data_IF_810121189594
#
_entry.id   IF_810121189594
#
_cell.length_a   1.000
_cell.length_b   1.000
_cell.length_c   1.000
_cell.angle_alpha   90.00
_cell.angle_beta   90.00
_cell.angle_gamma   90.00
#
_symmetry.space_group_name_H-M   'P 1'
#
loop_
_entity.id
_entity.type
_entity.pdbx_description
1 polymer ?
#
# COMPACT_ATOMS: atom_id res chain seq x y z
N UNK A 1 -29.09 7.19 9.11
CA UNK A 1 -28.18 7.65 8.11
C UNK A 1 -26.92 6.94 8.14
N UNK A 2 -26.71 6.52 6.72
CA UNK A 2 -25.16 5.31 6.36
C UNK A 2 -24.83 6.74 6.21
N UNK A 3 -23.89 6.82 7.27
CA UNK A 3 -22.39 7.61 7.55
C UNK A 3 -21.37 7.10 6.82
N UNK A 4 -20.55 7.71 5.94
CA UNK A 4 -19.81 7.41 4.86
C UNK A 4 -18.63 6.47 5.10
N UNK A 5 -17.82 5.62 4.66
CA UNK A 5 -16.59 4.95 5.16
C UNK A 5 -15.63 5.65 5.77
N UNK A 6 -15.41 5.04 7.17
CA UNK A 6 -13.95 5.50 8.01
C UNK A 6 -12.54 5.26 7.40
N UNK A 7 -12.01 6.33 6.67
CA UNK A 7 -10.81 5.54 5.95
C UNK A 7 -9.54 6.12 6.17
N UNK A 8 -8.48 5.33 6.41
CA UNK A 8 -7.14 5.90 6.72
C UNK A 8 -6.30 5.45 5.58
N UNK A 9 -6.00 6.76 5.68
CA UNK A 9 -4.56 6.62 4.16
C UNK A 9 -3.20 6.59 4.66
N UNK A 10 -2.41 5.68 4.81
CA UNK A 10 -0.79 5.83 5.26
C UNK A 10 -0.28 6.27 4.12
N UNK A 11 0.65 7.69 3.60
CA UNK A 11 1.05 7.43 2.16
C UNK A 11 0.31 8.27 1.31
N UNK A 12 -1.05 9.08 1.60
CA UNK A 12 -1.95 9.44 0.90
C UNK A 12 -1.12 10.48 -0.49
N UNK A 13 0.13 10.71 -0.36
CA UNK A 13 0.44 11.20 -1.58
C UNK A 13 1.18 10.45 -3.00
N UNK A 14 0.96 9.31 -2.66
CA UNK A 14 1.36 8.04 -3.49
C UNK A 14 0.19 8.47 -4.26
N UNK A 15 0.86 7.74 -5.86
CA UNK A 15 -0.05 8.10 -6.88
C UNK A 15 -1.76 6.79 -6.89
N UNK A 16 -0.91 5.41 -6.24
CA UNK A 16 -2.23 4.52 -5.86
C UNK A 16 -2.82 5.02 -5.03
N UNK A 17 -2.64 5.46 -3.65
CA UNK A 17 -3.43 6.24 -2.66
C UNK A 17 -4.31 7.40 -3.01
N UNK A 18 -4.17 7.90 -3.89
CA UNK A 18 -4.74 9.11 -4.07
C UNK A 18 -5.88 8.38 -5.32
N UNK A 19 -5.69 6.92 -6.19
CA UNK A 19 -6.27 7.02 -6.93
C UNK A 19 -7.54 6.28 -6.16
N UNK A 20 -7.19 5.59 -5.38
CA UNK A 20 -8.08 4.63 -4.24
C UNK A 20 -9.35 5.68 -3.81
N UNK A 21 -8.20 7.13 -2.95
CA UNK A 21 -8.84 7.98 -1.96
C UNK A 21 -10.19 8.91 -2.93
N UNK A 22 -9.87 8.81 -4.46
CA UNK A 22 -11.00 9.50 -5.22
C UNK A 22 -11.84 8.47 -5.19
N UNK A 23 -12.00 7.67 -5.36
CA UNK A 23 -13.10 6.02 -5.32
C UNK A 23 -13.54 6.66 -4.18
N UNK A 24 -13.25 6.54 -2.95
CA UNK A 24 -14.05 6.59 -1.23
C UNK A 24 -14.68 7.77 -1.46
N UNK A 25 -13.64 8.93 -1.95
CA UNK A 25 -14.48 10.06 -1.49
C UNK A 25 -15.80 10.63 -2.62
N UNK A 26 -15.75 9.85 -3.97
CA UNK A 26 -16.66 10.01 -4.11
C UNK A 26 -17.85 9.61 -4.08
N UNK A 27 -17.63 8.51 -3.56
CA UNK A 27 -18.75 7.65 -2.13
C UNK A 27 -18.92 8.01 -0.73
N UNK A 28 -18.46 9.43 -0.65
CA UNK A 28 -19.11 10.27 0.63
C UNK A 28 -18.14 9.96 1.62
N UNK A 29 -17.34 9.16 1.48
CA UNK A 29 -16.28 8.45 2.59
C UNK A 29 -15.68 10.03 3.85
N UNK A 30 -15.85 9.42 4.88
CA UNK A 30 -14.56 10.27 5.64
C UNK A 30 -13.24 10.02 6.07
N UNK A 31 -12.21 11.12 5.52
CA UNK A 31 -10.77 10.41 5.17
C UNK A 31 -9.97 11.06 6.47
N UNK A 32 -9.20 9.99 6.97
CA UNK A 32 -7.85 10.76 7.31
C UNK A 32 -6.84 10.41 6.66
N UNK A 33 -5.62 11.48 6.07
CA UNK A 33 -4.61 11.27 5.34
C UNK A 33 -3.20 11.52 5.94
N UNK A 34 -2.79 10.84 5.87
CA UNK A 34 -1.00 11.11 6.37
C UNK A 34 0.10 10.58 5.29
N UNK A 35 0.69 11.97 4.98
CA UNK A 35 2.07 11.58 4.07
C UNK A 35 3.35 12.88 4.51
N UNK A 36 4.44 12.87 4.55
CA UNK A 36 5.44 13.55 4.53
C UNK A 36 5.22 15.31 4.27
N UNK A 37 5.28 15.26 2.99
CA UNK A 37 4.80 16.57 2.90
C UNK A 37 3.32 17.06 3.10
N UNK A 38 3.42 18.50 3.73
CA UNK A 38 2.55 19.16 4.13
C UNK A 38 1.67 19.45 2.79
N UNK A 39 2.40 20.75 2.26
CA UNK A 39 2.02 20.86 0.98
C UNK A 39 1.37 20.14 0.10
N UNK A 40 1.52 19.02 -0.47
CA UNK A 40 1.06 17.73 -1.18
C UNK A 40 -0.14 17.08 -0.44
N UNK A 41 -0.07 16.83 0.74
CA UNK A 41 -1.27 16.50 1.61
C UNK A 41 -2.31 17.47 1.39
N UNK A 42 -1.90 18.67 1.37
CA UNK A 42 -3.08 20.03 1.51
C UNK A 42 -3.74 19.84 0.28
N UNK A 43 -2.81 19.67 -0.84
CA UNK A 43 -3.44 19.58 -2.47
C UNK A 43 -4.50 18.55 -2.65
N UNK A 44 -3.82 17.08 -1.86
CA UNK A 44 -4.77 15.79 -2.58
C UNK A 44 -5.99 16.09 -1.10
N UNK A 45 -5.90 16.95 -0.42
CA UNK A 45 -7.50 17.04 0.52
C UNK A 45 -8.44 18.05 -0.13
N UNK A 46 -7.62 18.57 -0.89
CA UNK A 46 -8.62 19.52 -1.39
C UNK A 46 -9.34 18.84 -3.18
N UNK A 47 -8.30 18.40 -3.60
CA UNK A 47 -8.82 17.56 -4.50
C UNK A 47 -10.17 16.38 -3.94
N UNK A 48 -9.86 15.81 -3.07
CA UNK A 48 -10.99 14.76 -2.63
C UNK A 48 -12.03 15.38 -1.94
N UNK A 49 -11.89 16.39 -0.96
CA UNK A 49 -12.78 17.31 -1.00
C UNK A 49 -13.67 18.11 -1.83
N UNK A 50 -13.23 18.26 -3.20
CA UNK A 50 -14.24 18.74 -4.50
C UNK A 50 -14.87 17.66 -4.93
N UNK A 51 -14.55 16.12 -5.01
CA UNK A 51 -15.11 14.87 -4.86
C UNK A 51 -16.53 14.30 -4.25
N UNK A 52 -16.51 15.60 -3.21
CA UNK A 52 -17.35 14.58 -1.89
C UNK A 52 -16.89 14.30 -0.93
N UNK A 53 -15.68 14.17 -0.80
CA UNK A 53 -14.83 13.10 0.89
C UNK A 53 -14.86 14.20 1.39
N UNK A 54 -15.21 13.72 2.67
CA UNK A 54 -14.67 14.80 4.01
C UNK A 54 -13.52 14.16 4.65
N UNK A 55 -12.58 15.45 4.56
CA UNK A 55 -11.18 14.95 5.07
C UNK A 55 -11.42 15.85 6.32
N UNK A 56 -11.29 14.74 7.31
CA UNK A 56 -11.35 15.08 8.95
C UNK A 56 -10.01 15.23 9.41
N UNK A 57 -8.66 14.38 9.08
CA UNK A 57 -7.37 14.87 9.17
C UNK A 57 -6.56 14.51 8.44
N UNK A 58 -6.02 15.76 8.28
CA UNK A 58 -4.12 16.17 7.75
C UNK A 58 -3.05 15.71 8.26
N UNK A 59 -2.20 14.55 8.72
CA UNK A 59 -1.24 14.73 9.37
C UNK A 59 0.44 14.79 8.60
N UNK A 60 0.78 15.76 8.31
CA UNK A 60 2.02 15.90 7.94
C UNK A 60 3.16 14.75 8.75
N UNK A 61 3.98 13.40 9.07
CA UNK A 61 4.42 12.44 9.37
C UNK A 61 5.37 12.32 8.73
N UNK A 62 6.62 11.36 8.97
CA UNK A 62 7.72 10.46 8.92
C UNK A 62 7.40 9.21 9.42
N UNK A 63 6.44 8.39 8.14
CA UNK A 63 5.77 7.01 8.72
C UNK A 63 7.27 6.06 8.96
N UNK A 64 8.90 6.63 9.23
CA UNK A 64 10.01 5.53 9.59
C UNK A 64 9.80 6.17 10.75
N UNK A 65 9.41 7.07 11.68
CA UNK A 65 9.17 7.34 13.24
C UNK A 65 8.25 6.25 13.41
N UNK A 66 8.95 4.70 14.16
CA UNK A 66 8.27 3.96 14.69
C UNK A 66 8.06 4.66 16.25
N UNK A 67 8.24 5.40 16.11
CA UNK A 67 7.72 5.53 17.73
C UNK A 67 6.21 6.24 18.09
N UNK A 68 5.96 6.87 16.86
CA UNK A 68 5.14 7.19 16.80
C UNK A 68 3.48 6.77 16.28
N UNK A 69 3.58 5.60 15.77
CA UNK A 69 2.77 4.63 14.86
C UNK A 69 1.40 4.86 15.98
N UNK A 70 1.54 4.08 16.98
CA UNK A 70 0.35 3.92 17.92
C UNK A 70 -0.23 5.24 18.23
N UNK A 71 0.73 6.25 18.21
CA UNK A 71 -0.35 7.59 18.55
C UNK A 71 -0.78 8.15 17.24
N UNK A 72 -0.32 8.01 16.17
CA UNK A 72 -0.90 8.16 14.96
C UNK A 72 -1.99 7.39 14.12
N UNK A 73 -2.23 6.45 14.88
CA UNK A 73 -3.17 5.51 14.33
C UNK A 73 -4.18 5.94 15.40
N UNK A 74 -3.99 6.60 16.39
CA UNK A 74 -4.96 6.69 17.82
C UNK A 74 -5.58 7.93 17.38
N UNK A 75 -4.79 9.06 17.19
CA UNK A 75 -5.24 10.14 16.31
C UNK A 75 -6.28 10.28 15.20
N UNK A 76 -5.99 9.21 14.15
CA UNK A 76 -6.93 8.81 13.23
C UNK A 76 -8.07 8.47 13.22
N UNK A 77 -8.04 7.32 14.36
CA UNK A 77 -9.21 7.14 15.11
C UNK A 77 -10.24 8.07 15.80
N UNK A 78 -9.48 8.87 16.43
CA UNK A 78 -10.64 9.63 17.16
C UNK A 78 -10.77 10.71 16.08
N UNK A 79 -10.23 11.35 14.76
CA UNK A 79 -10.81 11.99 13.92
C UNK A 79 -11.69 11.46 13.49
N UNK A 80 -11.78 10.40 12.85
CA UNK A 80 -13.12 9.33 12.18
C UNK A 80 -14.08 8.96 12.92
N UNK A 81 -13.71 8.78 13.76
CA UNK A 81 -14.55 8.27 15.19
C UNK A 81 -15.01 6.81 14.65
N UNK A 82 -13.49 6.02 14.75
CA UNK A 82 -13.18 4.79 14.07
C UNK A 82 -12.47 4.01 12.85
N UNK A 83 -12.65 3.55 12.48
CA UNK A 83 -11.33 3.05 11.61
C UNK A 83 -12.54 1.77 10.71
N UNK A 84 -13.01 2.01 9.59
CA UNK A 84 -13.30 0.57 8.34
C UNK A 84 -12.52 0.36 7.33
N UNK A 85 -12.15 0.88 6.97
CA UNK A 85 -10.39 1.14 6.53
C UNK A 85 -9.16 1.33 6.47
N UNK A 86 -8.07 0.58 6.80
CA UNK A 86 -7.00 1.49 6.61
C UNK A 86 -6.12 0.98 5.38
N UNK A 87 -5.49 1.77 5.05
CA UNK A 87 -4.75 1.71 3.76
C UNK A 87 -3.02 2.25 3.91
N UNK A 88 -2.35 1.14 3.74
CA UNK A 88 -0.94 1.42 3.94
C UNK A 88 -0.25 1.42 2.55
N UNK A 89 0.17 3.04 2.07
CA UNK A 89 0.68 2.65 0.44
C UNK A 89 1.60 3.26 0.42
N UNK A 90 2.38 3.58 1.64
CA UNK A 90 3.67 4.52 1.22
C UNK A 90 5.01 3.14 0.81
N UNK A 91 5.86 3.99 0.11
CA UNK A 91 6.98 3.36 -0.21
C UNK A 91 8.10 4.13 -1.24
N UNK A 92 9.00 3.45 -1.72
CA UNK A 92 9.87 4.06 -2.54
C UNK A 92 10.75 2.98 -3.32
N UNK A 93 11.05 3.03 -4.57
CA UNK A 93 11.33 2.22 -5.42
C UNK A 93 12.46 2.80 -5.39
N UNK A 94 14.12 1.99 -4.83
CA UNK A 94 15.34 2.51 -4.80
C UNK A 94 15.96 2.17 -6.05
N UNK A 95 16.94 3.33 -6.09
CA UNK A 95 18.29 2.88 -7.13
C UNK A 95 18.69 1.38 -6.71
N UNK A 96 18.61 0.30 -7.41
CA UNK A 96 19.56 -1.17 -7.17
C UNK A 96 20.86 -1.27 -7.09
N UNK A 97 21.45 -0.25 -8.17
CA UNK A 97 23.14 -0.13 -8.51
C UNK A 97 23.55 0.56 -6.88
N UNK A 98 23.04 1.38 -6.68
CA UNK A 98 23.53 2.90 -5.81
C UNK A 98 23.24 2.13 -4.14
N UNK A 99 22.20 0.77 -4.23
CA UNK A 99 21.65 0.43 -3.05
C UNK A 99 23.36 -1.10 -2.76
N UNK A 100 23.87 -1.25 -3.89
CA UNK A 100 24.91 -2.71 -4.16
C UNK A 100 25.96 -1.48 -3.86
N UNK A 101 26.50 -0.28 -4.09
CA UNK A 101 27.28 0.40 -3.58
C UNK A 101 27.46 0.98 -1.76
N UNK A 102 25.92 1.15 -2.04
CA UNK A 102 25.95 1.98 -0.23
C UNK A 102 25.18 0.53 0.57
N UNK A 103 25.16 -0.49 1.08
CA UNK A 103 24.39 -1.16 2.00
C UNK A 103 23.54 -0.12 2.91
N UNK A 104 24.05 0.88 3.40
CA UNK A 104 23.00 2.00 3.87
C UNK A 104 21.79 2.36 3.61
N UNK A 105 21.23 2.05 2.24
CA UNK A 105 20.71 2.71 1.41
C UNK A 105 20.03 1.37 0.92
N UNK A 106 20.06 0.26 1.22
CA UNK A 106 19.43 -0.73 1.46
C UNK A 106 18.74 -1.00 2.67
N UNK A 107 19.07 -0.92 3.88
CA UNK A 107 18.44 -0.83 4.94
C UNK A 107 17.50 0.53 5.21
N UNK A 108 18.08 1.32 4.43
CA UNK A 108 16.80 2.44 4.48
C UNK A 108 15.80 2.17 3.65
N UNK A 109 16.11 1.52 2.21
CA UNK A 109 14.62 1.45 1.25
C UNK A 109 14.12 0.22 2.54
N UNK A 110 14.61 -0.67 3.02
CA UNK A 110 13.57 -1.70 4.01
C UNK A 110 12.72 -1.18 4.73
N UNK A 111 13.29 -0.26 5.53
CA UNK A 111 13.11 0.32 6.59
C UNK A 111 11.33 0.89 5.91
N UNK A 112 11.02 1.85 4.82
CA UNK A 112 10.34 2.52 4.33
C UNK A 112 9.36 1.43 3.64
N UNK A 113 9.79 0.03 2.77
CA UNK A 113 9.27 -0.65 2.35
C UNK A 113 8.72 -1.52 2.83
N UNK A 114 9.26 -2.42 4.05
CA UNK A 114 8.56 -3.15 4.74
C UNK A 114 8.54 -2.44 6.28
N UNK A 115 9.64 -2.62 6.88
CA UNK A 115 9.55 -2.48 8.58
C UNK A 115 8.51 -1.27 9.10
N UNK A 116 8.45 0.00 8.37
CA UNK A 116 7.26 1.26 8.92
C UNK A 116 5.72 0.22 8.34
N UNK A 117 5.90 -0.41 7.64
CA UNK A 117 4.42 -0.93 6.53
C UNK A 117 3.85 -1.81 7.93
N UNK A 118 4.82 -2.74 8.37
CA UNK A 118 4.23 -3.51 8.86
C UNK A 118 4.04 -2.98 10.42
N UNK A 119 5.10 -2.14 10.77
CA UNK A 119 4.62 -2.19 12.54
C UNK A 119 3.47 -0.97 12.48
N UNK A 120 3.02 -0.41 11.21
CA UNK A 120 1.69 0.70 11.43
C UNK A 120 0.34 -0.14 11.17
N UNK A 121 0.29 -1.54 10.36
CA UNK A 121 -0.53 -2.59 10.22
C UNK A 121 -0.70 -3.13 11.84
N UNK A 122 0.65 -3.35 12.08
CA UNK A 122 0.33 -4.14 13.97
C UNK A 122 -0.34 -3.10 14.67
N UNK A 123 -0.08 -1.44 14.69
CA UNK A 123 -0.52 -0.28 15.23
C UNK A 123 -2.41 -0.54 15.02
N UNK A 124 -2.54 -0.67 13.66
CA UNK A 124 -4.04 -0.70 13.11
C UNK A 124 -4.67 -1.30 13.54
N UNK A 125 -4.34 -3.03 13.57
CA UNK A 125 -5.06 -4.10 13.58
C UNK A 125 -4.88 -3.97 15.36
N UNK A 126 -4.75 -4.03 16.38
CA UNK A 126 -4.52 -3.14 17.48
C UNK A 126 -5.85 -2.27 17.61
N UNK A 127 -6.30 -1.57 17.16
CA UNK A 127 -7.71 -0.81 17.26
C UNK A 127 -8.66 -1.20 16.66
N UNK A 128 -8.27 -2.21 15.46
CA UNK A 128 -9.70 -2.87 14.64
C UNK A 128 -10.20 -4.17 15.11
N UNK A 129 -8.95 -4.58 16.12
CA UNK A 129 -9.66 -5.78 17.10
C UNK A 129 -10.48 -5.14 17.80
N UNK A 130 -10.32 -4.79 18.68
CA UNK A 130 -11.14 -3.54 19.67
C UNK A 130 -12.33 -3.30 19.24
N UNK A 131 -12.58 -3.05 18.01
CA UNK A 131 -13.85 -2.81 17.52
C UNK A 131 -14.65 -4.18 16.34
N UNK A 132 -14.05 -5.19 16.96
CA UNK A 132 -14.20 -6.50 15.85
C UNK A 132 -14.52 -6.26 14.40
N UNK A 133 -14.26 -5.33 13.65
CA UNK A 133 -14.22 -4.94 12.02
C UNK A 133 -13.37 -4.23 11.85
N UNK A 134 -13.49 -4.14 10.16
CA UNK A 134 -12.28 -3.74 9.34
C UNK A 134 -11.63 -4.48 8.37
N UNK A 135 -11.36 -3.39 7.91
CA UNK A 135 -10.36 -3.87 6.53
C UNK A 135 -8.87 -3.34 6.73
N UNK A 136 -8.10 -3.90 6.73
CA UNK A 136 -6.35 -3.65 6.79
C UNK A 136 -5.94 -3.84 5.31
N UNK A 137 -6.37 -3.03 4.55
CA UNK A 137 -5.03 -2.82 3.19
C UNK A 137 -4.06 -2.41 3.08
N UNK A 138 -2.88 -3.45 2.31
CA UNK A 138 -1.23 -3.26 2.39
C UNK A 138 -0.69 -3.04 0.82
N UNK A 139 -0.23 -2.07 0.65
CA UNK A 139 0.40 -2.07 -0.50
C UNK A 139 1.74 -3.17 -0.93
N UNK A 140 2.07 -4.18 -1.34
CA UNK A 140 2.97 -5.07 -1.81
C UNK A 140 3.31 -4.59 -3.15
N UNK A 141 4.26 -5.77 -4.09
CA UNK A 141 3.90 -5.82 -5.32
C UNK A 141 4.61 -7.34 -5.88
N UNK A 142 3.98 -7.28 -6.76
CA UNK A 142 4.47 -8.78 -7.75
C UNK A 142 6.33 -8.88 -7.79
N UNK A 143 6.85 -7.82 -7.77
CA UNK A 143 8.37 -7.83 -7.53
C UNK A 143 8.78 -8.36 -6.16
N UNK A 144 7.81 -8.47 -5.26
CA UNK A 144 8.04 -9.74 -4.26
C UNK A 144 7.48 -11.03 -4.41
N UNK A 145 7.40 -11.61 -5.31
CA UNK A 145 7.63 -12.75 -5.55
C UNK A 145 8.08 -13.82 -6.09
N UNK A 146 9.36 -13.27 -7.03
CA UNK A 146 10.46 -13.63 -7.29
C UNK A 146 12.04 -12.40 -7.59
N UNK A 147 13.07 -12.49 -6.82
CA UNK A 147 13.58 -12.11 -7.19
C UNK A 147 14.70 -11.51 -8.57
N UNK A 148 14.93 -9.87 -8.82
CA UNK A 148 15.12 -9.72 -9.94
C UNK A 148 16.45 -8.74 -9.86
N UNK A 149 17.70 -9.23 -10.85
CA UNK A 149 18.58 -8.26 -10.76
C UNK A 149 18.10 -7.09 -10.45
N UNK A 150 17.62 -6.28 -11.39
CA UNK A 150 17.21 -5.25 -10.65
C UNK A 150 17.01 -4.86 -9.76
N UNK A 151 15.99 -5.25 -9.58
CA UNK A 151 15.30 -4.53 -8.14
C UNK A 151 14.97 -5.60 -7.19
N UNK A 152 15.90 -6.14 -6.50
CA UNK A 152 16.08 -7.42 -5.28
C UNK A 152 16.10 -6.68 -4.29
N UNK A 153 16.26 -5.68 -4.23
CA UNK A 153 16.58 -4.82 -2.71
C UNK A 153 14.91 -4.78 -1.86
N UNK A 154 14.08 -4.13 -3.33
CA UNK A 154 12.76 -3.47 -3.34
C UNK A 154 12.08 -4.94 -3.03
N UNK A 155 12.31 -5.75 -3.88
CA UNK A 155 11.83 -7.26 -4.23
C UNK A 155 11.77 -7.58 -2.54
N UNK A 156 12.79 -7.89 -2.30
CA UNK A 156 12.72 -8.41 -0.87
C UNK A 156 12.27 -7.81 0.31
N UNK A 157 12.14 -6.45 0.20
CA UNK A 157 11.16 -5.91 1.36
C UNK A 157 9.53 -5.81 0.81
N UNK A 158 9.25 -6.55 -0.28
CA UNK A 158 8.14 -6.21 -0.64
C UNK A 158 7.17 -7.97 -0.43
N UNK A 159 8.30 -8.92 -0.49
CA UNK A 159 8.27 -10.04 -0.67
C UNK A 159 8.39 -10.49 1.15
N UNK A 160 8.97 -9.97 1.97
CA UNK A 160 8.57 -9.82 3.58
C UNK A 160 7.23 -8.94 3.77
N UNK A 161 7.06 -8.18 3.53
CA UNK A 161 5.61 -7.52 3.70
C UNK A 161 4.61 -8.35 3.36
N UNK A 162 4.31 -9.02 2.08
CA UNK A 162 3.77 -9.90 1.69
C UNK A 162 3.61 -11.09 2.83
N UNK A 163 4.38 -11.65 3.15
CA UNK A 163 4.93 -12.97 4.11
C UNK A 163 3.99 -12.50 5.65
N UNK A 164 4.49 -11.23 5.86
CA UNK A 164 3.76 -10.39 7.14
C UNK A 164 2.41 -10.16 6.85
N UNK A 165 2.03 -9.37 6.08
CA UNK A 165 0.67 -9.51 5.90
C UNK A 165 -0.12 -10.69 5.97
N UNK A 166 0.74 -12.08 5.11
CA UNK A 166 -0.63 -13.71 5.07
C UNK A 166 -0.65 -13.41 6.64
N UNK A 167 0.62 -13.71 7.73
CA UNK A 167 0.51 -13.69 9.07
C UNK A 167 -0.08 -12.99 9.62
N UNK A 168 -0.31 -12.13 9.57
CA UNK A 168 -1.50 -11.17 10.20
C UNK A 168 -2.53 -11.11 9.80
N UNK A 169 -2.62 -11.64 8.80
CA UNK A 169 -4.34 -12.23 8.46
C UNK A 169 -4.65 -13.80 9.01
N UNK A 170 -3.86 -14.57 9.12
CA UNK A 170 -4.10 -15.90 9.96
C UNK A 170 -4.07 -15.60 11.28
N UNK A 171 -3.25 -14.65 12.14
CA UNK A 171 -4.08 -14.05 13.40
C UNK A 171 -5.04 -13.57 13.55
N UNK A 172 -5.49 -12.69 12.81
CA UNK A 172 -6.56 -11.76 12.85
C UNK A 172 -8.39 -12.50 12.26
N UNK A 173 -7.61 -13.75 12.19
CA UNK A 173 -8.94 -14.74 11.75
C UNK A 173 -9.80 -14.87 13.15
N UNK A 174 -11.14 -14.72 12.44
CA UNK A 174 -12.37 -13.99 13.65
C UNK A 174 -12.61 -13.18 14.25
N UNK A 175 -11.63 -12.15 14.40
CA UNK A 175 -11.75 -11.28 14.85
C UNK A 175 -12.71 -9.97 14.35
N UNK A 176 -13.20 -10.15 12.91
CA UNK A 176 -13.84 -9.47 12.22
C UNK A 176 -12.90 -8.44 10.98
N UNK A 177 -11.70 -8.72 11.78
CA UNK A 177 -10.62 -7.85 11.10
C UNK A 177 -10.16 -8.60 9.44
N UNK A 178 -10.03 -7.90 8.28
CA UNK A 178 -9.54 -8.33 7.14
C UNK A 178 -8.54 -8.11 6.70
N UNK A 179 -7.26 -8.59 6.46
CA UNK A 179 -6.12 -8.53 6.10
C UNK A 179 -6.03 -8.32 4.11
N UNK A 180 -5.92 -7.15 3.52
CA UNK A 180 -6.28 -7.36 2.00
C UNK A 180 -4.26 -7.11 1.63
N UNK A 181 -3.74 -8.07 1.31
CA UNK A 181 -2.71 -7.76 0.17
C UNK A 181 -2.51 -7.54 -1.22
N UNK A 182 -2.31 -6.29 -1.25
CA UNK A 182 -2.43 -5.59 -2.81
C UNK A 182 -1.10 -5.83 -3.63
N UNK A 183 -1.22 -6.66 -4.57
CA UNK A 183 0.00 -6.73 -5.59
C UNK A 183 -0.12 -6.42 -6.89
N UNK A 184 0.37 -5.25 -6.77
CA UNK A 184 0.41 -3.86 -8.14
C UNK A 184 1.46 -4.86 -9.16
N UNK A 185 1.33 -4.93 -10.29
CA UNK A 185 2.39 -4.72 -11.06
C UNK A 185 2.67 -3.36 -11.64
N UNK A 186 3.25 -2.97 -12.74
CA UNK A 186 3.95 -1.24 -13.35
C UNK A 186 2.28 -0.50 -13.02
N UNK A 187 2.57 0.52 -12.31
CA UNK A 187 1.31 1.27 -12.67
C UNK A 187 1.88 2.46 -12.86
N UNK A 188 1.46 3.19 -14.01
CA UNK A 188 1.45 5.07 -14.38
C UNK A 188 1.62 5.83 -12.86
N UNK A 189 2.58 6.23 -12.44
CA UNK A 189 2.99 6.88 -11.11
C UNK A 189 3.90 7.68 -11.21
N UNK A 190 4.51 8.41 -10.49
CA UNK A 190 5.60 9.49 -10.20
C UNK A 190 6.77 8.35 -10.31
N UNK A 191 6.47 7.30 -9.21
CA UNK A 191 7.40 6.28 -8.88
C UNK A 191 7.81 5.12 -10.49
N UNK A 192 7.46 5.60 -11.30
CA UNK A 192 8.46 4.42 -12.64
C UNK A 192 8.75 5.75 -13.20
N UNK A 193 8.77 6.87 -13.21
CA UNK A 193 9.18 8.00 -14.20
C UNK A 193 10.66 7.72 -14.45
N UNK A 194 11.46 8.06 -15.92
CA UNK A 194 12.59 7.55 -15.91
C UNK A 194 13.19 5.84 -15.67
N UNK A 195 11.66 5.31 -16.37
CA UNK A 195 11.76 3.60 -16.14
C UNK A 195 11.55 3.01 -17.56
N UNK A 196 12.64 2.49 -18.09
CA UNK A 196 12.43 1.83 -19.13
C UNK A 196 10.95 0.37 -18.97
N UNK A 197 9.89 0.64 -19.61
CA UNK A 197 8.92 0.03 -19.10
C UNK A 197 7.70 -0.83 -20.71
N UNK A 198 7.77 -1.80 -20.88
CA UNK A 198 6.69 -1.99 -21.89
C UNK A 198 5.21 -2.03 -21.81
N UNK A 199 5.07 -0.55 -22.21
CA UNK A 199 3.78 0.39 -22.05
C UNK A 199 2.38 -0.79 -21.79
N UNK A 200 2.37 -2.28 -22.52
CA UNK A 200 1.46 -3.07 -22.47
C UNK A 200 1.18 -3.72 -21.18
N UNK A 201 2.45 -3.75 -20.51
CA UNK A 201 2.57 -3.95 -19.25
C UNK A 201 2.27 -2.70 -18.01
N UNK A 202 2.05 -1.65 -17.97
CA UNK A 202 2.10 -0.36 -17.24
C UNK A 202 0.34 -0.04 -17.44
N UNK A 203 -0.13 0.01 -15.65
CA UNK A 203 -1.91 0.12 -16.06
C UNK A 203 -1.97 1.34 -15.49
N UNK A 204 -3.34 1.96 -16.05
CA UNK A 204 -3.57 3.35 -15.84
C UNK A 204 -3.61 3.00 -14.35
N UNK A 205 -3.42 4.24 -13.53
CA UNK A 205 -3.91 4.29 -12.19
C UNK A 205 -4.80 4.33 -11.59
N UNK A 206 -6.07 5.41 -12.09
CA UNK A 206 -7.56 5.38 -11.72
C UNK A 206 -8.12 3.76 -11.81
N UNK A 207 -7.65 3.12 -12.98
CA UNK A 207 -8.62 1.34 -12.98
C UNK A 207 -8.19 0.96 -12.34
N UNK A 208 -6.40 1.00 -11.65
CA UNK A 208 -5.72 0.12 -10.87
C UNK A 208 -6.76 0.76 -9.30
N UNK A 209 -6.75 1.98 -8.85
CA UNK A 209 -7.68 3.01 -7.86
C UNK A 209 -9.09 1.90 -7.73
N UNK A 210 -9.74 1.85 -9.04
CA UNK A 210 -11.37 1.47 -8.71
C UNK A 210 -11.02 -0.52 -8.53
N UNK A 211 -10.12 -0.61 -8.75
CA UNK A 211 -9.81 -2.43 -8.40
C UNK A 211 -9.39 -2.59 -6.85
N UNK A 212 -8.66 -1.83 -6.36
CA UNK A 212 -8.19 -1.71 -4.95
C UNK A 212 -9.54 -1.25 -4.38
N UNK A 213 -9.97 -0.48 -4.62
CA UNK A 213 -11.05 0.08 -3.54
C UNK A 213 -12.35 -1.38 -3.47
N UNK A 214 -12.57 -1.53 -5.15
CA UNK A 214 -13.63 -3.19 -5.12
C UNK A 214 -13.16 -4.45 -3.56
N UNK A 215 -11.44 -4.15 -4.15
CA UNK A 215 -10.86 -5.72 -3.19
C UNK A 215 -10.80 -5.50 -1.85
N UNK A 216 -10.55 -4.23 -1.06
CA UNK A 216 -10.82 -3.30 0.00
C UNK A 216 -12.53 -3.66 0.80
N UNK A 217 -13.51 -3.18 -0.54
CA UNK A 217 -15.01 -3.48 -0.11
C UNK A 217 -14.79 -4.76 0.51
N UNK A 218 -14.82 -5.61 -0.40
CA UNK A 218 -15.00 -7.69 -0.46
C UNK A 218 -14.33 -7.78 0.41
N UNK A 219 -13.45 -7.23 0.91
CA UNK A 219 -12.20 -8.02 1.93
C UNK A 219 -11.22 -9.24 1.20
N UNK A 220 -11.10 -9.18 -0.38
CA UNK A 220 -10.15 -9.63 -1.03
C UNK A 220 -8.79 -10.70 -0.24
N UNK A 221 -8.62 -11.12 0.23
CA UNK A 221 -6.98 -11.07 1.00
C UNK A 221 -5.88 -11.01 0.09
N UNK A 222 -5.94 -11.11 -1.05
CA UNK A 222 -5.42 -11.45 -2.16
C UNK A 222 -4.81 -10.79 -3.24
N UNK A 223 -5.13 -9.64 -3.79
CA UNK A 223 -5.42 -8.64 -5.25
C UNK A 223 -4.53 -8.58 -5.76
N UNK A 224 -4.11 -9.08 -6.99
CA UNK A 224 -3.41 -9.01 -8.18
C UNK A 224 -4.30 -7.89 -8.88
N UNK A 225 -2.93 -6.67 -9.62
CA UNK A 225 -3.46 -5.08 -10.13
C UNK A 225 -3.06 -4.64 -10.79
N UNK A 226 -3.26 -4.70 -12.77
CA UNK A 226 -4.40 -5.56 -12.91
C UNK A 226 -4.35 -6.87 -12.79
N UNK A 227 -5.25 -7.86 -12.78
CA UNK A 227 -5.55 -9.41 -12.09
C UNK A 227 -4.50 -9.90 -13.64
N UNK A 228 -4.08 -9.70 -14.68
CA UNK A 228 -3.05 -10.80 -15.72
C UNK A 228 -1.93 -11.02 -14.70
N UNK A 229 -1.51 -10.25 -13.70
CA UNK A 229 -0.54 -10.29 -13.00
C UNK A 229 -0.51 -11.72 -12.15
N UNK A 230 -1.48 -12.24 -11.73
CA UNK A 230 -1.77 -13.38 -11.00
C UNK A 230 -1.37 -14.51 -12.03
N UNK A 231 -1.57 -14.48 -13.32
CA UNK A 231 -0.97 -15.31 -14.57
C UNK A 231 0.65 -15.59 -14.63
N UNK A 232 1.13 -14.04 -15.06
CA UNK A 232 2.11 -13.93 -15.38
C UNK A 232 3.10 -14.40 -14.14
N UNK A 233 2.80 -13.87 -13.24
CA UNK A 233 3.51 -14.10 -11.51
C UNK A 233 3.41 -16.25 -10.88
N UNK A 234 2.54 -16.59 -11.78
CA UNK A 234 2.40 -18.19 -11.51
C UNK A 234 3.71 -18.71 -12.39
N UNK A 235 3.55 -18.62 -13.83
CA UNK A 235 4.07 -18.62 -14.25
C UNK A 235 5.84 -18.89 -14.28
N UNK A 236 5.90 -17.32 -13.71
CA UNK A 236 7.56 -17.21 -13.48
C UNK A 236 8.00 -17.33 -11.97
N UNK A 237 7.16 -17.62 -11.21
CA UNK A 237 7.49 -18.61 -9.68
C UNK A 237 7.89 -20.29 -10.39
N UNK A 238 7.18 -20.60 -11.50
CA UNK A 238 7.38 -21.90 -11.66
C UNK A 238 8.44 -22.31 -12.73
N UNK A 239 9.08 -21.10 -13.25
CA UNK A 239 10.45 -21.53 -13.81
C UNK A 239 11.51 -22.06 -13.10
N UNK A 240 12.33 -23.16 -13.51
CA UNK A 240 13.14 -23.62 -13.29
C UNK A 240 14.47 -22.57 -12.92
N UNK A 241 15.07 -22.20 -11.83
CA UNK A 241 16.46 -21.42 -11.92
C UNK A 241 16.75 -20.72 -13.25
N UNK A 242 17.99 -22.38 -13.85
CA UNK A 242 18.60 -21.82 -14.67
C UNK A 242 17.84 -21.92 -15.81
N UNK A 243 16.36 -21.67 -15.98
CA UNK A 243 15.86 -21.13 -17.49
C UNK A 243 15.63 -19.19 -16.77
N UNK A 244 15.17 -18.87 -15.17
CA UNK A 244 14.88 -17.49 -15.28
C UNK A 244 16.20 -16.89 -15.02
N UNK A 245 17.43 -17.70 -14.93
CA UNK A 245 18.49 -16.54 -14.37
C UNK A 245 19.24 -16.34 -16.18
N UNK A 246 19.08 -16.91 -16.74
CA UNK A 246 18.79 -16.63 -18.31
C UNK A 246 18.11 -15.52 -19.34
N UNK A 247 17.27 -15.20 -18.18
CA UNK A 247 16.10 -13.86 -18.52
C UNK A 247 16.02 -12.81 -18.23
N UNK A 248 16.34 -11.71 -19.08
CA UNK A 248 16.74 -10.07 -18.46
C UNK A 248 15.21 -9.52 -18.39
N UNK A 249 14.68 -9.14 -17.61
CA UNK A 249 13.08 -8.36 -17.42
C UNK A 249 13.81 -7.20 -17.14
#
# INVERSE_FOLDING_TARGET
MNGGRRVLILGATSGIAQAVARVYAAAGARLALVARSREHLASVAADLTVRGGEVVLQRAADLCDLARHRTLIAEAHQALEGLDVVLVAHGLLPDQEACQEDPRKAVASWDVNFTSAATLMEAAAERMVVAEDGVLGVVSSVAGERGRADNYVYGSAKAALTAYASGLGQRLRGTGVTVVTIKPGPVDTPMMVGRKLNPRLVADVDVVGRRIHRALERGERVVYVPGKWRWIMAVIRALPIRIFERLRF
#
